data_IF_826288948334
#
_entry.id   IF_826288948334
#
_cell.length_a   1.000
_cell.length_b   1.000
_cell.length_c   1.000
_cell.angle_alpha   90.00
_cell.angle_beta   90.00
_cell.angle_gamma   90.00
#
_symmetry.space_group_name_H-M   'P 1'
#
loop_
_entity.id
_entity.type
_entity.pdbx_description
1 polymer ?
#
# COMPACT_ATOMS: atom_id res chain seq x y z
N UNK A 1 -2.34 -13.18 -17.22
CA UNK A 1 -3.43 -13.51 -16.41
C UNK A 1 -4.34 -14.03 -17.34
N UNK A 2 -5.04 -15.76 -16.94
CA UNK A 2 -6.43 -16.05 -17.55
C UNK A 2 -7.14 -16.33 -15.95
N UNK A 3 -8.89 -16.37 -16.34
CA UNK A 3 -9.38 -16.91 -15.42
C UNK A 3 -9.57 -18.54 -15.91
N UNK A 4 -9.08 -19.23 -14.60
CA UNK A 4 -9.52 -20.92 -15.01
C UNK A 4 -10.12 -21.24 -13.45
N UNK A 5 -10.92 -22.59 -13.76
CA UNK A 5 -11.84 -23.44 -13.00
C UNK A 5 -10.01 -24.49 -12.58
N UNK A 6 -10.07 -24.69 -11.35
CA UNK A 6 -9.22 -25.20 -10.27
C UNK A 6 -9.63 -25.98 -9.44
N UNK A 7 -9.72 -26.97 -8.78
CA UNK A 7 -9.58 -27.64 -7.56
C UNK A 7 -9.50 -26.68 -6.68
N UNK A 8 -10.70 -26.86 -5.33
CA UNK A 8 -10.44 -26.43 -4.07
C UNK A 8 -9.17 -26.26 -3.27
N UNK A 9 -8.65 -25.35 -2.52
CA UNK A 9 -7.11 -25.29 -2.32
C UNK A 9 -7.17 -26.84 -1.43
N UNK A 10 -6.32 -27.08 -0.47
CA UNK A 10 -6.28 -28.51 0.66
C UNK A 10 -5.52 -27.82 1.52
N UNK A 11 -5.93 -27.35 2.68
CA UNK A 11 -4.91 -27.26 3.46
C UNK A 11 -3.52 -27.77 3.81
N UNK A 12 -2.35 -27.51 3.86
CA UNK A 12 -1.18 -28.31 4.34
C UNK A 12 -1.13 -28.20 6.33
N UNK A 13 -0.32 -28.58 6.67
CA UNK A 13 -0.18 -28.59 7.81
C UNK A 13 0.36 -27.10 8.26
N UNK A 14 -0.29 -26.78 9.50
CA UNK A 14 -0.81 -25.41 9.88
C UNK A 14 -1.30 -24.47 9.63
N UNK A 15 -1.80 -25.22 8.22
CA UNK A 15 -2.68 -24.30 7.59
C UNK A 15 -4.05 -24.06 7.60
N UNK A 16 -4.77 -22.89 7.28
CA UNK A 16 -6.65 -23.30 7.00
C UNK A 16 -6.68 -22.57 5.60
N UNK A 17 -7.97 -23.22 5.10
CA UNK A 17 -8.57 -23.08 4.25
C UNK A 17 -9.70 -21.46 4.26
N UNK A 18 -9.39 -20.80 3.63
CA UNK A 18 -10.22 -19.43 3.59
C UNK A 18 -11.40 -19.13 2.65
N UNK A 19 -12.53 -18.65 2.74
CA UNK A 19 -13.48 -18.60 1.76
C UNK A 19 -13.09 -17.08 1.44
N UNK A 20 -12.68 -16.57 -0.23
CA UNK A 20 -11.70 -15.20 0.14
C UNK A 20 -13.34 -14.21 0.31
N UNK A 21 -13.38 -13.23 0.90
CA UNK A 21 -14.59 -12.14 0.62
C UNK A 21 -14.09 -11.04 -0.31
N UNK A 22 -12.75 -10.77 -0.05
CA UNK A 22 -12.23 -9.39 -0.82
C UNK A 22 -10.75 -9.62 -0.88
N UNK A 23 -9.91 -9.63 -2.04
CA UNK A 23 -8.46 -9.72 -2.20
C UNK A 23 -7.97 -8.01 -2.75
N UNK A 24 -7.43 -7.55 -1.73
CA UNK A 24 -6.73 -6.60 -2.67
C UNK A 24 -5.29 -6.54 -3.48
N UNK A 25 -5.73 -5.61 -4.77
CA UNK A 25 -4.57 -5.51 -5.53
C UNK A 25 -3.30 -4.89 -5.29
N UNK A 26 -2.32 -5.81 -4.98
CA UNK A 26 -0.98 -4.40 -4.99
C UNK A 26 0.26 -4.56 -5.52
N UNK A 27 1.15 -3.51 -5.34
CA UNK A 27 2.12 -3.42 -6.37
C UNK A 27 2.94 -4.84 -6.43
N UNK A 28 3.31 -5.84 -5.25
CA UNK A 28 4.09 -6.96 -5.45
C UNK A 28 2.94 -7.84 -6.53
N UNK A 29 1.89 -7.79 -6.64
CA UNK A 29 1.34 -8.34 -7.60
C UNK A 29 1.82 -8.71 -9.11
N UNK A 30 1.20 -7.11 -9.80
CA UNK A 30 2.19 -6.65 -10.86
C UNK A 30 3.33 -7.34 -11.48
N UNK A 31 4.34 -6.94 -9.99
CA UNK A 31 6.07 -7.30 -9.85
C UNK A 31 5.67 -8.99 -10.14
N UNK A 32 5.31 -9.99 -9.28
CA UNK A 32 5.11 -11.55 -9.42
C UNK A 32 4.90 -11.91 -10.81
N UNK A 33 3.46 -11.55 -11.28
CA UNK A 33 2.78 -12.06 -12.99
C UNK A 33 4.24 -11.34 -13.60
N UNK A 34 4.88 -10.51 -13.44
CA UNK A 34 6.03 -10.31 -14.38
C UNK A 34 7.51 -10.96 -14.37
N UNK A 35 7.44 -11.84 -13.04
CA UNK A 35 8.69 -12.50 -12.48
C UNK A 35 9.44 -11.31 -12.06
N UNK A 36 9.18 -10.08 -11.67
CA UNK A 36 10.65 -8.97 -11.40
C UNK A 36 10.53 -8.75 -9.32
N UNK A 37 9.37 -9.71 -8.92
CA UNK A 37 9.35 -9.47 -7.32
C UNK A 37 10.37 -10.67 -7.15
N UNK A 38 11.44 -10.29 -5.90
CA UNK A 38 12.01 -11.34 -4.60
C UNK A 38 11.45 -12.45 -4.97
N UNK A 39 10.82 -13.22 -4.79
CA UNK A 39 9.94 -14.40 -4.62
C UNK A 39 8.82 -14.69 -5.95
N UNK A 40 9.93 -15.75 -6.49
CA UNK A 40 9.39 -16.58 -7.41
C UNK A 40 8.63 -17.76 -7.58
N UNK A 41 7.54 -17.45 -7.54
CA UNK A 41 5.96 -18.77 -6.67
C UNK A 41 6.70 -19.80 -8.21
N UNK A 42 6.60 -21.22 -8.25
CA UNK A 42 5.99 -22.06 -9.36
C UNK A 42 5.13 -21.72 -10.36
N UNK A 43 5.49 -21.65 -11.32
CA UNK A 43 3.99 -21.56 -12.50
C UNK A 43 3.47 -23.23 -12.79
N UNK A 44 1.83 -23.07 -12.49
CA UNK A 44 1.20 -22.08 -12.55
C UNK A 44 0.84 -21.83 -11.67
N UNK A 45 0.78 -20.33 -11.19
CA UNK A 45 0.12 -19.22 -9.90
C UNK A 45 -1.25 -18.53 -10.16
N UNK A 46 -1.58 -18.29 -8.70
CA UNK A 46 -2.48 -17.72 -8.60
C UNK A 46 -1.80 -16.68 -7.93
N UNK A 47 -2.32 -14.98 -8.32
CA UNK A 47 -1.17 -13.79 -7.31
C UNK A 47 -2.39 -13.10 -6.95
N UNK A 48 -2.60 -12.23 -5.88
CA UNK A 48 -3.27 -12.29 -4.49
C UNK A 48 -2.47 -12.34 -3.20
N UNK A 49 -1.65 -11.01 -2.78
CA UNK A 49 -0.81 -11.19 -1.91
C UNK A 49 -1.64 -10.82 -0.28
N UNK A 50 -3.05 -10.25 -0.49
CA UNK A 50 -3.03 -9.78 0.66
C UNK A 50 -5.01 -10.14 0.70
N UNK A 51 -5.78 -10.72 1.47
CA UNK A 51 -7.16 -10.76 1.73
C UNK A 51 -8.16 -10.56 3.03
N UNK A 52 -9.46 -9.90 2.82
CA UNK A 52 -10.00 -10.40 4.03
C UNK A 52 -10.88 -11.59 3.67
N UNK A 53 -10.96 -12.90 4.13
CA UNK A 53 -11.25 -14.00 4.27
C UNK A 53 -12.00 -14.22 5.27
N UNK A 54 -13.14 -15.50 5.36
CA UNK A 54 -13.74 -16.38 6.24
C UNK A 54 -13.54 -17.63 6.51
N UNK A 55 -13.21 -17.77 7.61
CA UNK A 55 -13.09 -19.24 8.09
C UNK A 55 -14.14 -20.23 8.03
N UNK A 56 -13.79 -21.25 8.01
CA UNK A 56 -14.82 -22.40 8.27
C UNK A 56 -15.88 -22.50 9.60
N UNK A 57 -15.71 -21.68 10.71
CA UNK A 57 -16.24 -21.22 11.69
C UNK A 57 -16.56 -20.07 11.83
N UNK A 58 -17.16 -19.38 10.69
CA UNK A 58 -17.27 -18.49 10.02
C UNK A 58 -16.45 -16.72 10.72
N UNK A 59 -15.37 -16.49 11.27
CA UNK A 59 -14.84 -15.88 11.89
C UNK A 59 -14.01 -15.05 10.61
N UNK A 60 -14.39 -13.39 10.21
CA UNK A 60 -13.69 -12.61 9.54
C UNK A 60 -12.29 -12.27 9.71
N UNK A 61 -11.05 -12.96 8.99
CA UNK A 61 -10.06 -12.45 9.39
C UNK A 61 -8.79 -11.84 8.16
N UNK A 62 -8.17 -11.13 8.30
CA UNK A 62 -7.29 -10.95 7.19
C UNK A 62 -5.95 -11.47 6.98
N UNK A 63 -5.46 -12.07 6.38
CA UNK A 63 -4.45 -12.64 5.96
C UNK A 63 -3.82 -12.44 4.60
N UNK A 64 -2.49 -13.25 4.59
CA UNK A 64 -1.57 -13.20 3.69
C UNK A 64 -1.70 -15.16 2.86
N UNK A 65 -2.62 -15.08 1.86
CA UNK A 65 -2.37 -16.42 1.16
C UNK A 65 -0.65 -16.77 1.14
N UNK A 66 -1.13 -18.46 1.20
CA UNK A 66 0.12 -19.04 0.78
C UNK A 66 0.18 -18.96 -0.92
N UNK A 67 1.45 -18.86 -1.46
CA UNK A 67 1.62 -19.31 -2.70
C UNK A 67 2.42 -20.64 -3.19
N UNK A 68 1.75 -21.23 -4.24
CA UNK A 68 1.08 -20.57 -5.42
C UNK A 68 -0.14 -20.42 -5.45
N UNK A 69 -1.00 -20.31 -4.56
CA UNK A 69 -2.59 -20.11 -4.18
C UNK A 69 -2.95 -19.07 -3.92
N UNK A 70 -2.67 -17.61 -4.16
CA UNK A 70 -2.89 -16.39 -3.89
C UNK A 70 -4.57 -16.37 -4.05
N UNK A 71 -4.86 -15.06 -3.85
CA UNK A 71 -6.02 -14.29 -3.62
C UNK A 71 -6.90 -13.97 -4.01
N UNK A 72 -6.51 -14.10 -5.55
CA UNK A 72 -7.68 -13.57 -6.99
C UNK A 72 -8.26 -15.14 -6.88
N UNK A 73 -8.88 -15.71 -5.87
CA UNK A 73 -9.49 -17.26 -6.26
C UNK A 73 -11.08 -16.65 -5.15
N UNK A 74 -11.53 -17.85 -5.19
CA UNK A 74 -12.75 -17.77 -4.09
C UNK A 74 -12.09 -19.14 -2.94
N UNK A 75 -11.16 -19.38 -3.00
CA UNK A 75 -11.00 -19.99 -1.63
C UNK A 75 -9.41 -19.96 -2.06
N UNK A 76 -8.77 -19.90 -0.65
CA UNK A 76 -7.26 -19.76 -0.52
C UNK A 76 -7.32 -20.71 0.75
N UNK A 77 -5.19 -21.17 1.06
CA UNK A 77 -4.89 -21.55 1.94
C UNK A 77 -4.18 -20.11 2.96
N UNK A 78 -3.71 -20.30 4.15
CA UNK A 78 -3.33 -19.39 4.84
C UNK A 78 -2.49 -19.85 6.01
N UNK A 79 -1.32 -19.90 6.36
CA UNK A 79 -0.98 -20.45 7.80
C UNK A 79 -1.96 -19.56 9.16
N UNK A 80 -2.20 -20.52 9.67
CA UNK A 80 -2.91 -20.54 10.36
C UNK A 80 -2.78 -19.28 11.77
N UNK A 81 -1.74 -19.34 12.01
CA UNK A 81 -0.80 -18.30 13.20
C UNK A 81 -0.43 -17.18 13.10
N UNK A 82 -1.10 -17.14 11.42
CA UNK A 82 -0.61 -15.88 10.99
C UNK A 82 -1.95 -14.97 10.67
N UNK A 83 -3.47 -15.94 10.97
CA UNK A 83 -4.76 -15.04 10.80
C UNK A 83 -4.54 -13.68 11.59
N UNK A 84 -5.40 -12.64 11.18
CA UNK A 84 -5.58 -11.64 11.70
C UNK A 84 -7.29 -10.91 12.06
N UNK A 85 -7.37 -10.98 13.35
CA UNK A 85 -9.22 -10.62 13.15
C UNK A 85 -9.08 -9.48 12.25
N UNK A 86 -10.13 -9.55 11.15
CA UNK A 86 -10.79 -8.29 10.45
C UNK A 86 -11.63 -7.51 11.43
N UNK A 87 -11.01 -6.17 11.37
CA UNK A 87 -11.72 -4.97 12.48
C UNK A 87 -13.13 -4.94 11.80
N UNK A 88 -14.17 -4.85 13.12
CA UNK A 88 -15.49 -5.04 13.16
C UNK A 88 -16.44 -3.69 12.18
N UNK A 89 -15.30 -2.51 11.71
CA UNK A 89 -15.66 -1.10 11.51
C UNK A 89 -15.34 -1.08 9.73
N UNK A 90 -14.77 -1.96 9.35
CA UNK A 90 -14.28 -2.14 8.06
C UNK A 90 -15.38 -2.67 7.43
N UNK A 91 -15.64 -2.48 6.10
CA UNK A 91 -15.77 -3.46 5.06
C UNK A 91 -14.96 -4.16 4.89
N UNK A 92 -15.79 -5.53 3.93
CA UNK A 92 -14.09 -6.85 3.29
C UNK A 92 -13.56 -6.35 1.95
N UNK A 93 -13.72 -5.20 1.74
CA UNK A 93 -12.92 -4.46 0.86
C UNK A 93 -11.75 -3.85 1.50
N UNK A 94 -12.29 -2.97 2.74
CA UNK A 94 -11.68 -2.37 3.30
C UNK A 94 -10.54 -2.98 3.89
N UNK A 95 -11.07 -3.98 4.73
CA UNK A 95 -10.66 -4.77 5.53
C UNK A 95 -9.05 -5.73 5.14
N UNK A 96 -9.65 -6.01 3.75
CA UNK A 96 -8.59 -6.59 2.86
C UNK A 96 -7.12 -5.63 1.96
N UNK A 97 -7.83 -4.42 2.21
CA UNK A 97 -6.92 -3.33 1.72
C UNK A 97 -6.03 -2.63 3.27
N UNK A 98 -6.17 -3.26 4.22
CA UNK A 98 -5.85 -2.70 5.46
C UNK A 98 -4.21 -2.91 5.98
N UNK A 99 -4.40 -4.31 5.70
CA UNK A 99 -2.51 -4.98 6.10
C UNK A 99 -1.72 -4.62 5.81
N UNK A 100 -1.47 -4.89 4.20
CA UNK A 100 0.02 -4.31 3.83
C UNK A 100 0.26 -2.95 3.99
N UNK A 101 -0.58 -2.33 3.50
CA UNK A 101 -0.60 -1.06 2.71
C UNK A 101 -0.64 -0.55 4.24
N UNK A 102 -1.00 -0.54 5.03
CA UNK A 102 -0.86 0.88 6.33
C UNK A 102 0.08 0.19 7.23
N UNK A 103 0.35 -1.73 7.63
CA UNK A 103 1.28 -1.52 8.15
C UNK A 103 2.21 -0.87 7.85
N UNK A 104 2.84 -1.29 6.30
CA UNK A 104 3.95 -0.24 6.14
C UNK A 104 3.66 0.70 6.04
N UNK A 105 3.24 1.67 6.07
CA UNK A 105 3.33 3.33 6.65
C UNK A 105 3.23 3.44 8.15
N UNK A 106 2.67 2.49 8.68
CA UNK A 106 3.09 2.34 10.25
C UNK A 106 4.39 2.05 10.64
N UNK A 107 5.00 1.23 10.21
CA UNK A 107 6.51 0.32 10.48
C UNK A 107 7.28 1.54 9.67
N UNK A 108 7.44 2.08 8.70
CA UNK A 108 7.91 3.53 7.97
C UNK A 108 7.91 4.48 8.86
N UNK A 109 6.78 4.97 9.13
CA UNK A 109 6.83 6.38 10.15
C UNK A 109 6.93 6.12 11.30
N UNK A 110 6.12 5.07 12.49
CA UNK A 110 6.46 5.23 13.85
C UNK A 110 7.91 4.32 13.91
N UNK A 111 8.24 3.44 13.12
CA UNK A 111 9.41 2.47 13.99
C UNK A 111 10.14 2.90 13.39
N UNK A 112 10.80 3.18 11.96
CA UNK A 112 11.92 3.68 11.17
C UNK A 112 12.27 5.09 11.06
N UNK A 113 11.31 5.71 10.52
CA UNK A 113 11.34 7.33 10.90
C UNK A 113 10.89 8.12 12.05
N UNK A 114 10.30 7.45 13.24
CA UNK A 114 10.25 7.69 14.51
C UNK A 114 9.11 8.98 14.47
N UNK A 115 8.68 9.21 13.42
CA UNK A 115 7.96 10.72 13.15
C UNK A 115 7.11 11.13 14.34
N UNK A 116 7.22 12.41 14.87
CA UNK A 116 6.80 13.16 16.30
C UNK A 116 5.99 13.98 15.57
N UNK A 117 5.17 14.09 16.51
CA UNK A 117 3.97 15.51 16.50
C UNK A 117 4.43 16.88 16.03
N UNK A 118 3.75 17.41 14.93
CA UNK A 118 4.23 18.33 14.73
C UNK A 118 5.54 18.99 13.83
N UNK A 119 6.20 17.48 13.44
CA UNK A 119 6.72 17.14 11.86
C UNK A 119 6.25 17.30 10.78
N UNK A 120 6.80 17.96 9.83
CA UNK A 120 6.14 17.88 8.37
C UNK A 120 6.43 16.71 7.97
N UNK A 121 5.71 15.69 7.37
CA UNK A 121 5.53 15.03 6.32
C UNK A 121 5.89 14.44 4.89
N UNK A 122 6.22 14.44 3.92
CA UNK A 122 6.23 14.49 2.97
C UNK A 122 5.83 12.73 2.27
N UNK A 123 5.07 13.42 1.28
CA UNK A 123 4.37 11.84 1.06
C UNK A 123 4.15 11.57 -0.20
N UNK A 124 4.96 11.08 -0.92
CA UNK A 124 5.01 10.71 -2.30
C UNK A 124 3.78 9.70 -2.91
N UNK A 125 3.07 9.73 -3.81
CA UNK A 125 1.76 9.31 -4.11
C UNK A 125 0.76 9.04 -3.49
N UNK A 126 0.68 9.91 -2.71
CA UNK A 126 -0.15 10.16 -1.83
C UNK A 126 -1.76 9.76 -1.74
N UNK A 127 -2.01 9.63 -3.08
CA UNK A 127 -3.74 9.25 -3.48
C UNK A 127 -3.54 8.10 -3.54
N UNK A 128 -2.32 7.02 -3.71
CA UNK A 128 -1.94 5.68 -4.06
C UNK A 128 -2.32 4.87 -3.10
N UNK A 129 -2.14 3.44 -3.26
CA UNK A 129 -2.68 2.91 -2.07
C UNK A 129 -1.69 2.80 -0.64
N UNK A 130 -0.71 2.71 -1.01
CA UNK A 130 0.60 3.00 0.46
C UNK A 130 0.40 4.29 0.94
N UNK A 131 0.62 5.45 0.19
CA UNK A 131 1.01 7.06 0.32
C UNK A 131 -0.46 7.32 0.88
N UNK A 132 -1.85 7.05 0.42
CA UNK A 132 -3.34 7.15 1.07
C UNK A 132 -3.16 6.77 2.80
N UNK A 133 -2.82 5.45 2.99
CA UNK A 133 -2.20 4.65 4.28
C UNK A 133 -1.09 5.68 5.15
N UNK A 134 -0.31 6.73 4.39
CA UNK A 134 0.99 7.21 5.03
C UNK A 134 0.28 8.86 5.32
N UNK A 135 -0.54 8.97 4.53
CA UNK A 135 -1.10 10.46 4.84
C UNK A 135 -2.24 10.28 6.19
N UNK A 136 -3.10 9.28 6.11
CA UNK A 136 -3.73 9.29 7.28
C UNK A 136 -2.82 8.71 8.06
N UNK A 137 -2.28 8.14 8.33
CA UNK A 137 -1.42 7.96 9.80
C UNK A 137 -0.44 8.68 10.13
N UNK A 138 -0.40 9.62 9.24
CA UNK A 138 0.11 10.80 9.14
C UNK A 138 -0.39 11.99 10.09
N UNK A 139 -1.66 12.28 9.70
CA UNK A 139 -2.36 12.86 10.15
C UNK A 139 -2.88 12.25 11.42
N UNK A 140 -3.22 11.21 11.68
CA UNK A 140 -3.36 10.37 12.79
C UNK A 140 -2.08 10.52 14.22
N UNK A 141 -1.33 10.82 13.71
CA UNK A 141 -0.09 10.93 15.01
C UNK A 141 0.52 12.44 14.78
N UNK A 142 -0.50 13.66 14.04
CA UNK A 142 -0.40 14.80 14.16
C UNK A 142 0.47 15.79 13.39
N UNK A 143 1.61 15.37 12.77
CA UNK A 143 2.01 16.05 11.50
C UNK A 143 1.19 16.80 10.51
N UNK A 144 1.80 17.33 10.40
CA UNK A 144 2.01 18.18 9.32
C UNK A 144 1.85 17.85 7.34
N UNK A 145 1.23 17.30 7.13
CA UNK A 145 1.39 16.38 5.68
C UNK A 145 1.08 17.30 4.23
N UNK A 146 2.28 16.82 3.49
CA UNK A 146 2.66 17.25 2.07
C UNK A 146 1.93 15.90 1.39
N UNK A 147 1.42 16.03 0.78
CA UNK A 147 0.91 15.09 -0.02
C UNK A 147 1.19 15.48 -2.03
N UNK A 148 2.32 14.70 -2.49
CA UNK A 148 2.57 14.40 -3.88
C UNK A 148 1.76 13.77 -4.74
N UNK A 149 1.22 14.69 -5.38
CA UNK A 149 0.66 13.70 -6.37
C UNK A 149 0.97 13.93 -8.18
N UNK A 150 0.40 13.01 -9.01
CA UNK A 150 0.03 13.45 -10.51
C UNK A 150 -1.64 13.86 -11.28
N UNK A 151 -1.79 14.70 -11.48
CA UNK A 151 -2.82 15.29 -12.07
C UNK A 151 -3.69 15.18 -11.20
N UNK A 152 -4.74 16.62 -11.74
CA UNK A 152 -6.27 16.98 -10.69
C UNK A 152 -6.52 16.43 -9.69
N UNK A 153 -7.37 14.93 -10.21
CA UNK A 153 -8.01 14.10 -9.54
C UNK A 153 -7.30 13.91 -8.57
N UNK A 154 -5.88 13.11 -8.86
CA UNK A 154 -5.38 12.83 -7.46
C UNK A 154 -5.12 14.06 -6.62
N UNK A 155 -5.42 15.15 -6.97
CA UNK A 155 -4.94 16.45 -5.87
C UNK A 155 -6.47 16.49 -5.29
N UNK A 156 -7.19 16.46 -5.34
CA UNK A 156 -8.64 16.64 -4.46
C UNK A 156 -8.82 15.51 -3.48
N UNK A 157 -8.44 13.74 -4.23
CA UNK A 157 -7.94 12.64 -3.35
C UNK A 157 -7.33 13.13 -2.39
N UNK A 158 -5.81 13.38 -2.25
CA UNK A 158 -5.10 13.83 -1.29
C UNK A 158 -5.35 15.13 -0.30
N UNK A 159 -6.19 16.04 -0.80
CA UNK A 159 -6.93 17.09 -0.57
C UNK A 159 -7.73 16.08 0.65
N UNK A 160 -9.06 15.38 0.25
CA UNK A 160 -10.11 14.40 0.78
C UNK A 160 -9.62 14.00 2.04
N UNK A 161 -8.27 13.55 1.79
CA UNK A 161 -7.25 12.71 2.78
C UNK A 161 -6.78 13.35 3.98
N UNK A 162 -7.20 14.84 3.67
CA UNK A 162 -6.35 15.49 4.90
C UNK A 162 -4.94 15.87 4.64
N UNK A 163 -4.29 16.23 3.81
CA UNK A 163 -3.06 17.16 3.37
C UNK A 163 -3.18 18.25 3.49
N UNK A 164 -2.10 19.04 4.39
CA UNK A 164 -2.18 20.15 4.86
C UNK A 164 -1.95 21.13 3.17
N UNK A 165 -1.29 20.23 2.65
CA UNK A 165 -0.61 21.01 1.11
C UNK A 165 -0.31 19.70 -0.37
N UNK A 166 -1.16 20.02 -1.40
CA UNK A 166 -0.85 19.10 -2.03
C UNK A 166 0.06 19.66 -2.93
N UNK A 167 1.04 19.09 -3.72
CA UNK A 167 1.83 19.33 -5.16
C UNK A 167 0.94 18.45 -6.31
N UNK A 168 0.59 19.02 -6.70
CA UNK A 168 1.34 18.14 -8.19
C UNK A 168 2.26 18.50 -8.73
N UNK A 169 3.12 17.49 -9.33
CA UNK A 169 4.26 17.42 -9.97
C UNK A 169 4.35 17.09 -11.31
N UNK A 170 3.02 17.57 -11.79
CA UNK A 170 3.07 17.77 -13.38
C UNK A 170 2.79 18.76 -13.72
N UNK A 171 2.66 20.00 -12.97
CA UNK A 171 2.58 21.61 -12.88
C UNK A 171 3.39 22.27 -11.96
N UNK A 172 3.87 21.76 -10.94
CA UNK A 172 4.43 22.20 -10.09
C UNK A 172 5.99 21.80 -9.82
N UNK A 173 6.93 22.59 -8.77
CA UNK A 173 7.77 22.62 -8.62
C UNK A 173 8.11 22.27 -7.31
N UNK A 174 8.45 20.50 -6.91
CA UNK A 174 7.99 20.50 -5.78
C UNK A 174 8.89 20.75 -4.69
N UNK A 175 10.16 20.92 -4.93
CA UNK A 175 11.35 21.53 -4.08
C UNK A 175 10.63 22.80 -3.44
N UNK A 176 10.45 23.55 -4.76
CA UNK A 176 10.26 25.15 -4.66
C UNK A 176 9.01 25.43 -3.22
N UNK A 177 7.90 24.18 -3.84
CA UNK A 177 6.38 24.37 -2.84
C UNK A 177 7.02 23.99 -1.61
N UNK A 178 7.70 22.43 -1.50
CA UNK A 178 8.16 22.28 0.09
C UNK A 178 9.27 23.11 0.75
N UNK A 179 10.25 23.91 0.19
CA UNK A 179 10.55 25.01 0.68
C UNK A 179 10.00 26.21 1.47
N UNK A 180 8.82 26.63 0.40
CA UNK A 180 7.62 27.71 -0.06
C UNK A 180 6.98 27.56 1.42
N UNK A 181 6.33 26.85 1.69
CA UNK A 181 5.72 25.84 2.90
C UNK A 181 6.46 25.62 3.98
N UNK A 182 7.24 25.31 4.15
CA UNK A 182 8.16 24.57 5.37
C UNK A 182 9.31 26.13 5.63
N UNK A 183 9.07 27.89 5.21
CA UNK A 183 9.76 29.02 5.44
C UNK A 183 11.33 28.28 5.38
N UNK A 184 11.57 27.06 4.10
CA UNK A 184 13.12 26.98 3.95
C UNK A 184 13.91 25.79 4.45
N UNK A 185 12.41 25.53 5.66
CA UNK A 185 13.50 24.46 6.27
C UNK A 185 13.49 22.72 5.95
N UNK A 186 12.26 22.76 4.81
CA UNK A 186 12.52 21.53 4.20
C UNK A 186 10.98 20.65 5.39
N UNK A 187 11.21 19.11 4.27
CA UNK A 187 10.29 17.85 5.37
C UNK A 187 10.78 17.12 6.55
N UNK A 188 10.84 16.95 7.65
CA UNK A 188 11.21 16.27 8.67
C UNK A 188 11.26 15.01 8.46
N UNK A 189 10.47 14.76 7.44
CA UNK A 189 9.89 12.73 6.86
C UNK A 189 9.84 12.55 5.73
N UNK A 190 10.17 12.17 4.98
CA UNK A 190 9.73 11.90 3.62
C UNK A 190 9.53 10.08 3.29
N UNK A 191 8.14 9.90 3.24
CA UNK A 191 7.74 8.72 2.91
C UNK A 191 7.88 8.22 1.08
N UNK A 192 8.61 7.43 0.81
CA UNK A 192 8.86 7.34 -0.65
C UNK A 192 9.51 5.73 -1.45
N UNK A 193 7.49 6.02 -1.87
CA UNK A 193 7.27 4.40 -2.45
C UNK A 193 7.58 4.28 -3.97
N UNK A 194 8.16 5.44 -4.54
CA UNK A 194 8.27 6.31 -6.24
C UNK A 194 9.87 5.60 -6.13
N UNK A 195 10.65 6.08 -6.18
CA UNK A 195 12.08 6.36 -6.05
C UNK A 195 12.30 7.22 -7.43
N UNK A 196 13.71 7.12 -7.91
CA UNK A 196 13.87 7.75 -9.30
C UNK A 196 13.74 9.00 -8.89
N UNK A 197 13.45 10.03 -9.66
CA UNK A 197 13.10 11.63 -9.70
C UNK A 197 12.50 12.16 -8.49
N UNK A 198 11.63 11.51 -7.50
CA UNK A 198 10.95 11.36 -6.61
C UNK A 198 12.34 11.75 -5.32
N UNK A 199 13.25 10.65 -5.28
CA UNK A 199 13.89 10.32 -4.44
C UNK A 199 14.91 11.67 -4.90
N UNK A 200 15.43 11.80 -6.01
CA UNK A 200 16.23 13.15 -6.04
C UNK A 200 15.38 14.51 -6.01
N UNK A 201 14.54 14.82 -5.82
CA UNK A 201 13.82 15.96 -5.10
C UNK A 201 13.43 16.08 -3.44
N UNK A 202 13.30 14.91 -3.22
CA UNK A 202 13.20 15.04 -1.90
C UNK A 202 14.36 14.82 -1.55
N UNK A 203 15.71 14.54 -1.44
CA UNK A 203 16.70 14.65 -1.42
C UNK A 203 17.31 16.51 -1.07
N UNK A 204 16.86 17.29 -2.01
CA UNK A 204 16.66 18.91 -1.82
C UNK A 204 16.47 19.38 -1.30
N UNK A 205 14.91 18.60 -0.92
CA UNK A 205 14.11 19.68 0.35
C UNK A 205 13.56 18.89 1.82
N UNK A 206 14.62 17.63 1.93
CA UNK A 206 14.87 17.30 3.15
C UNK A 206 14.88 18.09 4.16
N UNK A 207 14.87 18.24 5.31
CA UNK A 207 15.00 19.01 6.23
C UNK A 207 16.68 18.96 7.01
N UNK A 208 17.44 19.44 7.92
CA UNK A 208 18.86 19.37 8.93
C UNK A 208 18.09 17.69 9.48
N UNK A 209 19.01 16.75 9.84
CA UNK A 209 18.25 15.62 10.70
C UNK A 209 17.10 15.34 10.02
N UNK A 210 16.59 15.16 8.94
CA UNK A 210 15.47 14.63 8.48
C UNK A 210 15.44 13.25 8.04
N UNK A 211 14.38 12.67 7.56
CA UNK A 211 14.38 10.91 7.42
C UNK A 211 14.03 10.91 5.80
N UNK A 212 14.52 9.98 5.02
CA UNK A 212 13.90 9.57 3.81
C UNK A 212 13.51 7.77 4.17
N UNK A 213 12.55 7.62 3.96
CA UNK A 213 12.22 6.55 4.08
C UNK A 213 11.75 5.56 2.78
N UNK A 214 12.79 4.62 1.95
CA UNK A 214 12.50 4.35 1.17
C UNK A 214 11.68 2.75 1.16
N UNK A 215 10.51 2.99 0.51
CA UNK A 215 9.48 1.87 0.47
C UNK A 215 9.45 1.62 -0.41
N UNK A 216 9.43 2.16 -1.82
CA UNK A 216 9.29 1.04 -3.04
C UNK A 216 10.03 2.41 -4.34
N UNK A 217 9.82 1.04 -5.73
CA UNK A 217 10.34 1.89 -6.91
C UNK A 217 9.35 1.88 -7.52
N UNK A 218 8.21 2.22 -7.47
CA UNK A 218 7.07 2.10 -8.46
C UNK A 218 7.21 3.24 -9.43
N UNK A 219 8.08 4.03 -9.57
CA UNK A 219 8.98 4.94 -10.96
C UNK A 219 9.40 3.61 -11.65
N UNK A 220 9.76 3.05 -11.46
CA UNK A 220 10.34 1.92 -12.49
C UNK A 220 12.06 2.32 -11.92
N UNK A 221 12.46 3.16 -11.67
CA UNK A 221 14.08 3.41 -11.52
C UNK A 221 14.57 3.18 -9.79
N UNK A 222 15.55 2.47 -9.53
CA UNK A 222 16.37 2.28 -8.31
C UNK A 222 16.80 3.82 -8.41
N UNK A 223 16.64 4.83 -7.29
CA UNK A 223 17.52 6.08 -7.01
C UNK A 223 19.14 5.43 -6.80
N UNK A 224 19.93 6.40 -7.33
CA UNK A 224 21.54 5.85 -6.70
C UNK A 224 22.22 7.22 -6.34
N UNK A 225 21.87 7.12 -4.55
CA UNK A 225 22.17 8.57 -4.03
C UNK A 225 23.72 8.94 -3.47
N UNK A 226 23.99 9.80 -4.06
CA UNK A 226 25.39 10.67 -3.60
C UNK A 226 25.37 10.67 -2.17
N UNK A 227 25.75 9.59 -1.75
CA UNK A 227 26.06 9.74 -0.19
C UNK A 227 26.90 10.89 0.35
N UNK A 228 27.58 11.90 -0.31
CA UNK A 228 28.21 12.80 0.16
C UNK A 228 27.22 14.00 0.29
N UNK A 229 26.15 13.97 -0.08
CA UNK A 229 25.01 14.80 -0.33
C UNK A 229 24.22 14.50 1.19
N UNK A 230 24.14 13.49 1.65
CA UNK A 230 23.68 12.80 2.86
C UNK A 230 24.52 13.28 4.17
N UNK A 231 25.67 13.10 3.88
CA UNK A 231 26.67 13.66 4.81
C UNK A 231 26.75 15.07 4.99
N UNK A 232 26.65 15.75 4.33
CA UNK A 232 26.89 17.89 4.13
C UNK A 232 25.37 17.96 4.39
N UNK A 233 24.22 17.48 4.21
CA UNK A 233 23.22 17.75 4.31
C UNK A 233 22.20 17.35 5.82
N UNK A 234 22.91 16.37 6.34
CA UNK A 234 22.87 15.56 7.69
C UNK A 234 21.99 14.75 7.93
N UNK A 235 21.36 14.08 6.67
CA UNK A 235 19.66 13.43 6.82
C UNK A 235 20.02 12.02 6.67
N UNK A 236 19.27 11.43 7.29
CA UNK A 236 18.90 9.77 7.11
C UNK A 236 18.38 9.45 5.87
N UNK A 237 18.70 7.83 5.30
CA UNK A 237 18.05 7.33 4.57
C UNK A 237 17.81 5.61 5.05
N UNK A 238 16.65 5.57 4.90
CA UNK A 238 15.80 4.50 5.65
C UNK A 238 15.22 3.45 5.06
N UNK A 239 16.06 2.38 4.88
CA UNK A 239 15.12 1.31 3.66
C UNK A 239 14.14 0.49 5.12
N UNK A 240 13.06 0.25 4.22
CA UNK A 240 11.85 -0.35 4.49
C UNK A 240 11.14 -1.53 3.51
N UNK A 241 11.20 -2.78 4.18
CA UNK A 241 11.05 -3.81 3.56
C UNK A 241 9.97 -4.97 4.63
N UNK A 242 8.76 -4.58 5.02
CA UNK A 242 7.71 -4.70 5.40
C UNK A 242 7.67 -6.25 6.00
N UNK A 243 7.35 -7.08 4.56
CA UNK A 243 7.42 -8.43 4.77
C UNK A 243 8.50 -9.08 5.54
N UNK A 244 9.66 -8.44 5.93
CA UNK A 244 10.61 -8.91 6.64
C UNK A 244 10.10 -8.87 8.29
N UNK A 245 9.39 -8.37 8.35
CA UNK A 245 8.91 -8.18 10.05
C UNK A 245 7.48 -9.45 10.17
N UNK A 246 7.01 -9.77 9.23
CA UNK A 246 6.52 -11.40 9.03
C UNK A 246 7.53 -12.17 9.83
N UNK A 247 8.32 -12.28 8.81
CA UNK A 247 9.26 -13.59 9.35
C UNK A 247 10.48 -13.43 10.82
N UNK A 248 10.44 -12.13 10.91
CA UNK A 248 11.97 -11.73 11.98
C UNK A 248 10.94 -11.28 13.03
N UNK A 249 9.86 -10.62 13.32
CA UNK A 249 9.57 -9.92 14.51
C UNK A 249 7.58 -9.71 14.25
N UNK A 250 6.69 -10.85 14.48
CA UNK A 250 5.49 -11.19 14.29
C UNK A 250 5.29 -10.71 15.45
N UNK A 251 5.62 -10.63 16.83
CA UNK A 251 4.75 -9.82 17.63
C UNK A 251 4.55 -8.32 17.28
N UNK A 252 5.74 -7.84 16.70
CA UNK A 252 5.21 -6.42 16.24
C UNK A 252 4.43 -6.30 15.01
N UNK A 253 4.34 -7.33 13.91
CA UNK A 253 3.29 -7.07 12.97
C UNK A 253 1.74 -7.26 14.21
N UNK A 254 1.58 -8.27 14.82
CA UNK A 254 0.39 -8.22 15.91
C UNK A 254 0.22 -6.77 16.07
N UNK A 255 0.78 -6.29 17.25
CA UNK A 255 0.95 -5.16 17.81
C UNK A 255 0.70 -3.86 16.71
N UNK A 256 1.20 -3.95 15.74
CA UNK A 256 0.53 -2.69 14.73
C UNK A 256 -0.48 -3.37 14.58
N UNK A 257 -0.81 -4.51 13.66
CA UNK A 257 -2.26 -4.91 13.75
C UNK A 257 -3.24 -4.38 14.76
N UNK A 258 -3.15 -4.43 16.16
CA UNK A 258 -4.20 -3.97 17.09
C UNK A 258 -4.12 -2.43 17.16
N UNK A 259 -3.26 -1.97 16.74
CA UNK A 259 -3.37 -0.01 16.90
C UNK A 259 -4.24 0.08 15.70
N UNK A 260 -3.77 -0.42 14.04
CA UNK A 260 -4.54 -0.53 13.24
C UNK A 260 -6.00 -0.24 13.23
N UNK A 261 -6.33 -1.57 13.93
CA UNK A 261 -7.96 -1.61 14.45
C UNK A 261 -8.40 -0.97 15.15
N UNK A 262 -8.06 -0.15 16.51
CA UNK A 262 -7.96 0.73 17.17
C UNK A 262 -8.47 2.26 16.46
N UNK A 263 -6.94 2.68 15.27
CA UNK A 263 -7.32 4.09 14.55
C UNK A 263 -8.43 3.72 13.92
N UNK A 264 -8.79 2.48 12.95
CA UNK A 264 -10.42 2.37 12.42
C UNK A 264 -10.92 2.89 12.86
N UNK A 265 -11.24 2.06 14.45
CA UNK A 265 -12.94 1.74 15.64
C UNK A 265 -12.72 3.37 15.65
N UNK A 266 -11.64 4.26 15.78
CA UNK A 266 -11.40 5.86 15.75
C UNK A 266 -11.52 6.15 14.41
N UNK A 267 -12.22 6.05 13.42
CA UNK A 267 -12.62 6.75 11.93
C UNK A 267 -10.87 7.29 11.27
N UNK A 268 -9.77 6.90 12.34
CA UNK A 268 -8.57 8.18 12.10
C UNK A 268 -8.37 7.19 10.91
N UNK A 269 -7.83 6.03 10.41
CA UNK A 269 -7.50 5.43 9.21
C UNK A 269 -8.95 4.62 8.76
N UNK A 270 -9.19 4.79 7.80
CA UNK A 270 -9.84 4.08 6.30
C UNK A 270 -9.36 3.66 5.13
N UNK A 271 -9.24 2.56 4.70
CA UNK A 271 -8.75 2.34 3.64
C UNK A 271 -9.26 3.23 2.72
N UNK A 272 -9.03 3.70 0.88
CA UNK A 272 -9.30 4.44 0.37
C UNK A 272 -9.63 3.35 -1.00
N UNK A 273 -10.64 2.68 -0.45
CA UNK A 273 -11.19 1.76 -1.90
C UNK A 273 -12.04 2.81 -2.60
N UNK A 274 -11.47 2.66 -4.04
CA UNK A 274 -11.67 3.26 -4.91
C UNK A 274 -12.51 2.60 -5.86
N UNK A 275 -12.26 1.33 -6.36
CA UNK A 275 -12.71 0.57 -6.84
C UNK A 275 -13.12 -1.37 -6.58
N UNK A 276 -14.27 -1.83 -6.82
CA UNK A 276 -14.73 -3.17 -5.95
C UNK A 276 -14.45 -3.74 -7.88
N UNK A 277 -13.94 -4.97 -8.55
CA UNK A 277 -13.78 -5.55 -9.21
C UNK A 277 -13.80 -7.09 -9.47
N UNK A 278 -14.92 -7.56 -10.02
CA UNK A 278 -14.95 -8.89 -10.22
C UNK A 278 -13.62 -9.59 -10.41
N UNK A 279 -14.03 -10.84 -9.95
CA UNK A 279 -12.71 -11.94 -10.34
C UNK A 279 -12.02 -11.87 -12.02
N UNK A 280 -13.20 -12.05 -12.81
CA UNK A 280 -12.75 -11.93 -14.09
C UNK A 280 -11.73 -11.00 -14.02
N UNK A 281 -11.99 -9.48 -13.51
CA UNK A 281 -11.54 -8.23 -13.91
C UNK A 281 -9.96 -8.11 -13.48
N UNK A 282 -9.60 -9.21 -12.32
CA UNK A 282 -8.23 -9.28 -11.37
C UNK A 282 -6.87 -9.09 -12.76
N UNK A 283 -7.21 -9.39 -13.66
CA UNK A 283 -5.85 -8.99 -15.03
C UNK A 283 -5.71 -7.79 -15.43
N UNK A 284 -6.87 -7.36 -15.60
CA UNK A 284 -6.80 -5.53 -15.93
C UNK A 284 -6.61 -4.78 -14.62
N UNK A 285 -7.18 -5.05 -13.64
CA UNK A 285 -7.32 -4.58 -12.12
C UNK A 285 -5.66 -4.25 -12.06
N UNK A 286 -4.88 -5.32 -12.18
CA UNK A 286 -3.42 -5.61 -12.03
C UNK A 286 -2.55 -4.88 -12.82
N UNK A 287 -3.11 -4.65 -14.13
CA UNK A 287 -2.06 -3.83 -15.17
C UNK A 287 -2.43 -2.19 -15.13
N UNK A 288 -3.89 -2.48 -14.80
CA UNK A 288 -4.05 -0.74 -14.24
C UNK A 288 -3.38 -0.31 -13.40
N UNK A 289 -3.20 -1.06 -12.08
CA UNK A 289 -2.41 -0.65 -11.32
C UNK A 289 -0.80 -0.08 -11.70
N UNK A 290 -0.25 -1.37 -12.29
CA UNK A 290 1.21 -0.97 -12.56
C UNK A 290 1.61 0.07 -13.71
N UNK A 291 0.34 0.42 -14.44
CA UNK A 291 0.39 1.83 -15.09
C UNK A 291 0.32 2.84 -14.59
N UNK A 292 -0.11 2.98 -13.46
CA UNK A 292 0.09 3.80 -12.59
C UNK A 292 -1.50 4.74 -12.63
N UNK A 293 -2.23 4.41 -13.64
CA UNK A 293 -3.80 5.18 -13.76
C UNK A 293 -5.19 4.99 -12.93
N UNK A 294 -4.25 4.58 -11.40
CA UNK A 294 -5.40 4.06 -10.39
C UNK A 294 -4.91 4.90 -9.04
N UNK A 295 -6.62 5.27 -8.55
CA UNK A 295 -6.70 6.05 -7.43
C UNK A 295 -6.90 5.20 -6.29
N UNK A 296 -6.27 5.39 -5.16
CA UNK A 296 -6.75 4.27 -3.68
C UNK A 296 -6.39 3.10 -4.03
N UNK A 297 -6.99 1.92 -3.52
CA UNK A 297 -7.35 0.54 -4.07
C UNK A 297 -8.37 0.29 -4.97
N UNK A 298 -7.86 -0.71 -5.76
CA UNK A 298 -8.41 -1.89 -6.16
C UNK A 298 -8.65 -3.02 -5.42
N UNK A 299 -9.86 -3.74 -5.19
CA UNK A 299 -9.92 -4.67 -4.41
C UNK A 299 -11.09 -5.45 -5.68
N UNK A 300 -10.59 -6.94 -5.17
CA UNK A 300 -11.15 -8.00 -6.43
C UNK A 300 -11.89 -8.41 -5.18
N UNK A 301 -13.71 -8.38 -5.56
CA UNK A 301 -14.63 -9.38 -5.15
C UNK A 301 -14.89 -10.52 -6.11
N UNK A 302 -14.68 -11.76 -4.99
CA UNK A 302 -14.90 -12.87 -6.36
C UNK A 302 -16.56 -13.54 -6.37
N UNK A 303 -17.31 -12.83 -5.51
CA UNK A 303 -18.81 -13.20 -5.75
C UNK A 303 -19.33 -12.14 -6.09
N UNK A 304 -18.78 -10.92 -6.56
CA UNK A 304 -19.41 -9.77 -7.70
C UNK A 304 -19.91 -9.88 -8.82
N UNK A 305 -20.96 -9.84 -9.25
CA UNK A 305 -21.34 -10.12 -10.23
C UNK A 305 -20.57 -9.05 -11.83
N UNK A 306 -20.05 -9.99 -12.56
CA UNK A 306 -19.41 -9.49 -13.77
C UNK A 306 -20.12 -8.48 -14.21
N UNK A 307 -19.01 -6.98 -14.65
CA UNK A 307 -19.75 -5.97 -15.30
C UNK A 307 -20.29 -6.66 -16.51
N UNK A 308 -21.67 -5.87 -16.89
CA UNK A 308 -21.60 -6.41 -18.06
C UNK A 308 -20.47 -5.57 -19.10
N UNK A 309 -20.74 -6.61 -20.25
CA UNK A 309 -19.80 -6.22 -21.47
C UNK A 309 -20.16 -5.49 -22.17
N UNK A 310 -19.46 -4.38 -22.23
CA UNK A 310 -19.24 -3.22 -22.86
C UNK A 310 -19.77 -3.87 -24.18
N UNK A 311 -21.37 -3.43 -24.91
CA UNK A 311 -22.04 -3.54 -26.09
C UNK A 311 -21.00 -2.84 -26.69
N UNK A 312 -20.45 -3.83 -27.89
CA UNK A 312 -19.45 -3.19 -29.20
C UNK A 312 -20.19 -2.20 -30.01
N UNK A 313 -20.18 -1.33 -29.86
CA UNK A 313 -20.92 -0.45 -30.60
C UNK A 313 -19.83 -0.63 -32.24
N UNK A 314 -21.05 -1.53 -32.53
CA UNK A 314 -20.78 -2.05 -34.03
C UNK A 314 -21.77 -0.83 -35.21
N UNK A 315 -20.66 -0.91 -35.64
CA UNK A 315 -21.39 0.16 -37.20
C UNK A 315 -20.60 1.83 -37.14
#
# INVERSE_FOLDING_TARGET
>A
MRLEEVPEPVPGEGEVRLRVLAANVNFPDALLVRGQYQIKPPLPFTPGVEICGETEDGRRVIANPSLPHGGFAEYVTAPARALLPAPGTLDDAEAAALHIGYQTGWFGLHRRARLQRGETLLVHAAAGGVGSAAVQLGKAAGATVIGVVGGKAKARTAEELGCDLVIDRTAEDLVARVKEFTAGRGADVVYDPVGGDAYTASAKCVAFEGRIVVVGFAGGTVPTPALNHALVKNYSILGLHWGLYAAKDPAAVLACHTELTRLAAEGLVKPLVSERVPLAAAADAVQRLADGTTTGRLVVVPSAPAAPAADGAGR
#
